data_IF_982269127314
#
_entry.id   IF_982269127314
#
_cell.length_a   1.000
_cell.length_b   1.000
_cell.length_c   1.000
_cell.angle_alpha   90.00
_cell.angle_beta   90.00
_cell.angle_gamma   90.00
#
_symmetry.space_group_name_H-M   'P 1'
#
loop_
_entity.id
_entity.type
_entity.pdbx_description
1 polymer ?
#
# COMPACT_ATOMS: atom_id res chain seq x y z
N UNK A 1 28.44 1.37 -25.50
CA UNK A 1 28.46 -0.41 -25.65
C UNK A 1 27.22 -0.68 -24.85
N UNK A 2 26.68 -1.98 -25.75
CA UNK A 2 25.47 -2.43 -24.76
C UNK A 2 26.15 -3.60 -23.78
N UNK A 3 25.51 -4.16 -22.60
CA UNK A 3 26.16 -4.74 -21.88
C UNK A 3 25.63 -5.85 -21.94
N UNK A 4 26.14 -7.00 -21.81
CA UNK A 4 25.46 -8.42 -21.58
C UNK A 4 23.87 -8.10 -20.67
N UNK A 5 24.68 -7.68 -19.40
CA UNK A 5 23.50 -7.67 -18.60
C UNK A 5 22.99 -6.16 -18.63
N UNK A 6 21.77 -5.82 -18.78
CA UNK A 6 20.70 -4.28 -18.68
C UNK A 6 20.73 -4.24 -17.39
N UNK A 7 21.48 -4.25 -16.26
CA UNK A 7 20.92 -3.84 -14.89
C UNK A 7 21.35 -2.61 -14.27
N UNK A 8 21.46 -1.82 -15.64
CA UNK A 8 21.49 -0.16 -15.47
C UNK A 8 22.44 0.38 -16.65
N UNK A 9 21.95 1.61 -16.72
CA UNK A 9 22.64 2.24 -17.66
C UNK A 9 23.10 3.73 -17.20
N UNK A 10 24.03 4.58 -17.72
CA UNK A 10 23.94 5.78 -17.61
C UNK A 10 24.15 6.25 -19.06
N UNK A 11 23.78 8.13 -19.21
CA UNK A 11 24.23 8.64 -20.35
C UNK A 11 24.60 9.78 -20.08
N UNK A 12 26.09 10.21 -21.27
CA UNK A 12 26.75 11.09 -20.29
C UNK A 12 26.52 12.02 -21.80
N UNK A 13 26.20 13.28 -21.07
CA UNK A 13 25.57 14.50 -21.54
C UNK A 13 26.70 15.24 -22.23
N UNK A 14 27.27 15.71 -23.21
CA UNK A 14 28.62 16.46 -23.59
C UNK A 14 27.87 18.13 -23.36
N UNK A 15 29.23 18.48 -22.88
CA UNK A 15 28.28 19.91 -22.05
C UNK A 15 28.12 20.02 -20.84
N UNK A 16 28.00 19.12 -19.71
CA UNK A 16 27.77 18.82 -18.77
C UNK A 16 28.75 18.16 -17.70
N UNK A 17 29.20 19.09 -16.69
CA UNK A 17 30.65 18.77 -15.83
C UNK A 17 29.84 17.62 -15.24
N UNK A 18 30.79 16.49 -15.36
CA UNK A 18 29.87 15.20 -14.44
C UNK A 18 31.55 15.01 -13.33
N UNK A 19 30.66 14.51 -12.01
CA UNK A 19 31.25 14.08 -10.79
C UNK A 19 32.70 13.48 -11.13
N UNK A 20 33.02 13.05 -12.63
CA UNK A 20 34.58 12.79 -13.28
C UNK A 20 35.35 13.76 -13.24
N UNK A 21 34.38 14.82 -12.27
CA UNK A 21 35.75 15.72 -13.15
C UNK A 21 36.70 16.14 -14.07
N UNK A 22 36.03 15.55 -15.35
CA UNK A 22 36.43 15.56 -16.63
C UNK A 22 36.42 17.44 -17.23
N UNK A 23 37.40 18.35 -16.94
CA UNK A 23 37.59 19.50 -17.26
C UNK A 23 37.98 19.62 -18.14
N UNK A 24 38.27 18.53 -19.18
CA UNK A 24 38.75 19.08 -20.52
C UNK A 24 37.94 19.75 -21.77
N UNK A 25 36.62 19.60 -21.33
CA UNK A 25 36.02 20.19 -22.36
C UNK A 25 35.44 20.93 -21.94
N UNK A 26 35.63 21.97 -20.96
CA UNK A 26 35.57 23.55 -20.43
C UNK A 26 36.11 24.41 -21.28
N UNK A 27 37.35 23.66 -21.41
CA UNK A 27 38.30 25.13 -22.27
C UNK A 27 38.25 24.73 -23.79
N UNK A 28 37.19 24.59 -24.33
CA UNK A 28 37.04 24.72 -25.88
C UNK A 28 35.62 25.38 -25.98
N UNK A 29 35.28 26.01 -26.75
CA UNK A 29 34.29 26.79 -27.24
C UNK A 29 32.71 25.29 -27.22
N UNK A 30 32.08 26.59 -27.04
CA UNK A 30 30.58 24.97 -27.33
C UNK A 30 30.36 24.67 -28.36
N UNK A 31 30.00 23.65 -28.80
CA UNK A 31 30.22 23.59 -29.97
C UNK A 31 28.24 23.50 -30.40
N UNK A 32 27.80 23.50 -31.24
CA UNK A 32 26.18 23.82 -31.69
C UNK A 32 25.56 22.69 -30.76
N UNK A 33 25.86 21.67 -30.67
CA UNK A 33 25.03 20.40 -29.93
C UNK A 33 24.63 20.21 -28.75
N UNK A 34 26.35 20.93 -27.93
CA UNK A 34 26.22 20.48 -26.72
C UNK A 34 25.08 21.39 -25.82
N UNK A 35 25.18 20.37 -24.50
CA UNK A 35 24.10 21.10 -23.55
C UNK A 35 23.95 22.45 -22.89
N UNK A 36 25.64 22.80 -23.18
CA UNK A 36 25.74 24.36 -22.59
C UNK A 36 25.34 25.68 -23.88
N UNK A 37 25.44 25.02 -25.25
CA UNK A 37 24.70 26.07 -26.05
C UNK A 37 23.61 25.98 -25.86
N UNK A 38 22.59 24.93 -25.63
CA UNK A 38 21.06 25.13 -25.58
C UNK A 38 20.52 26.45 -24.86
N UNK A 39 19.53 26.93 -25.65
CA UNK A 39 18.80 28.09 -24.46
C UNK A 39 18.32 27.37 -23.03
N UNK A 40 18.12 28.12 -22.15
CA UNK A 40 17.98 27.80 -20.70
C UNK A 40 16.52 26.71 -20.60
N UNK A 41 16.06 27.29 -21.36
CA UNK A 41 14.26 26.37 -21.74
C UNK A 41 14.46 24.82 -21.78
N UNK A 42 15.09 24.68 -23.11
CA UNK A 42 15.61 23.53 -23.32
C UNK A 42 16.50 22.30 -22.94
N UNK A 43 17.87 23.39 -21.94
CA UNK A 43 18.44 22.72 -20.96
C UNK A 43 17.57 22.39 -20.17
N UNK A 44 16.37 22.93 -19.48
CA UNK A 44 15.19 22.18 -18.69
C UNK A 44 14.51 21.21 -18.79
N UNK A 45 14.05 21.25 -20.22
CA UNK A 45 13.05 19.83 -20.65
C UNK A 45 14.00 18.80 -21.17
N UNK A 46 15.57 18.87 -21.09
CA UNK A 46 16.67 17.83 -21.03
C UNK A 46 16.65 17.39 -19.68
N UNK A 47 17.06 17.76 -18.86
CA UNK A 47 16.87 17.70 -17.36
C UNK A 47 15.65 17.22 -17.01
N UNK A 48 14.56 17.41 -17.12
CA UNK A 48 13.19 17.00 -16.23
C UNK A 48 13.10 15.86 -17.90
N UNK A 49 13.29 15.60 -18.59
CA UNK A 49 12.82 14.90 -19.68
C UNK A 49 12.68 13.30 -19.35
N UNK A 50 14.08 12.96 -18.16
CA UNK A 50 13.81 11.28 -17.97
C UNK A 50 13.21 11.27 -16.77
N UNK A 51 13.11 12.54 -15.75
CA UNK A 51 11.87 11.99 -14.73
C UNK A 51 10.29 11.88 -15.35
N UNK A 52 10.27 12.65 -16.21
CA UNK A 52 8.93 13.00 -16.87
C UNK A 52 8.65 11.80 -17.43
N UNK A 53 10.08 11.09 -18.52
CA UNK A 53 9.42 9.57 -18.57
C UNK A 53 9.12 8.39 -17.66
N UNK A 54 9.99 8.60 -16.85
CA UNK A 54 9.73 7.41 -15.72
C UNK A 54 8.70 7.48 -14.96
N UNK A 55 7.73 8.58 -14.65
CA UNK A 55 6.94 9.07 -14.03
C UNK A 55 5.33 8.34 -15.40
N UNK A 56 5.60 8.78 -16.69
CA UNK A 56 4.68 8.68 -17.52
C UNK A 56 4.37 7.16 -17.30
N UNK A 57 5.52 6.20 -17.55
CA UNK A 57 6.02 4.79 -17.74
C UNK A 57 5.43 4.17 -16.58
N UNK A 58 5.84 4.74 -15.38
CA UNK A 58 5.01 3.94 -13.82
C UNK A 58 3.51 3.97 -13.74
N UNK A 59 3.08 5.64 -14.12
CA UNK A 59 1.46 5.83 -14.61
C UNK A 59 1.03 4.35 -15.24
N UNK A 60 1.44 4.52 -16.05
CA UNK A 60 0.83 3.28 -17.41
C UNK A 60 1.64 2.17 -17.01
N UNK A 61 2.44 1.63 -16.38
CA UNK A 61 2.51 -0.09 -15.80
C UNK A 61 1.65 0.20 -14.47
N UNK A 62 1.29 0.76 -13.84
CA UNK A 62 0.55 1.12 -13.10
C UNK A 62 -0.85 0.67 -12.77
N UNK A 63 -1.63 1.76 -14.15
CA UNK A 63 -2.70 1.52 -14.77
C UNK A 63 -2.90 0.08 -15.53
N UNK A 64 -1.51 -0.44 -15.98
CA UNK A 64 -2.02 -1.67 -16.55
C UNK A 64 -2.02 -2.90 -16.13
N UNK A 65 -1.30 -2.85 -14.73
CA UNK A 65 -1.56 -3.86 -13.58
C UNK A 65 -2.93 -3.82 -13.06
N UNK A 66 -3.32 -2.76 -12.71
CA UNK A 66 -4.96 -2.67 -12.09
C UNK A 66 -6.18 -2.99 -13.14
N UNK A 67 -5.82 -2.78 -14.58
CA UNK A 67 -6.26 -3.38 -15.59
C UNK A 67 -6.70 -4.70 -15.89
N UNK A 68 -5.46 -5.53 -15.71
CA UNK A 68 -5.31 -7.05 -16.03
C UNK A 68 -5.67 -7.50 -14.30
N UNK A 69 -5.16 -7.05 -13.16
CA UNK A 69 -5.58 -7.86 -12.23
C UNK A 69 -6.88 -7.60 -10.84
N UNK A 70 -6.84 -5.93 -11.41
CA UNK A 70 -8.18 -5.26 -10.84
C UNK A 70 -7.53 -5.02 -9.53
N UNK A 71 -8.40 -4.50 -8.48
CA UNK A 71 -8.59 -3.82 -7.17
C UNK A 71 -9.08 -5.31 -5.85
N UNK A 72 -8.31 -6.02 -5.35
CA UNK A 72 -8.87 -6.75 -4.01
C UNK A 72 -9.51 -6.33 -3.21
N UNK A 73 -11.08 -6.42 -3.03
CA UNK A 73 -11.41 -5.61 -2.13
C UNK A 73 -12.63 -6.49 -1.09
N UNK A 74 -12.60 -6.21 -0.03
CA UNK A 74 -13.23 -6.88 0.95
C UNK A 74 -14.33 -6.58 0.69
N UNK A 75 -16.13 -6.35 0.33
CA UNK A 75 -16.80 -6.15 0.47
C UNK A 75 -17.84 -6.39 2.25
N UNK A 76 -18.95 -5.83 2.33
CA UNK A 76 -19.57 -6.25 3.62
C UNK A 76 -20.02 -7.07 3.51
N UNK A 77 -20.55 -7.83 2.70
CA UNK A 77 -20.92 -9.33 2.40
C UNK A 77 -20.17 -10.01 2.16
N UNK A 78 -19.08 -10.14 2.14
CA UNK A 78 -17.94 -11.25 2.31
C UNK A 78 -17.28 -11.15 3.39
N UNK A 79 -17.58 -10.10 4.36
CA UNK A 79 -16.84 -10.38 5.42
C UNK A 79 -18.01 -11.17 6.51
N UNK A 80 -18.01 -12.33 6.44
CA UNK A 80 -19.29 -12.97 6.99
C UNK A 80 -18.40 -13.28 9.07
N UNK A 81 -17.81 -13.46 8.87
CA UNK A 81 -17.25 -13.41 10.44
C UNK A 81 -16.30 -12.13 11.19
N UNK A 82 -16.90 -11.17 10.18
CA UNK A 82 -16.55 -9.55 10.48
C UNK A 82 -14.78 -9.60 11.40
N UNK A 83 -14.55 -9.04 12.11
CA UNK A 83 -13.24 -8.55 12.67
C UNK A 83 -13.07 -9.20 14.12
N UNK A 84 -11.81 -9.57 13.98
CA UNK A 84 -11.24 -9.45 15.33
C UNK A 84 -10.24 -8.34 15.80
N UNK A 85 -11.02 -7.44 17.05
CA UNK A 85 -10.51 -5.98 16.92
C UNK A 85 -9.52 -6.05 18.53
N UNK A 86 -8.60 -5.40 18.31
CA UNK A 86 -7.67 -5.11 19.50
C UNK A 86 -8.07 -4.26 20.89
N UNK A 87 -7.29 -4.94 21.49
CA UNK A 87 -7.70 -4.11 23.02
C UNK A 87 -8.06 -2.62 23.32
N UNK A 88 -7.56 -2.26 22.38
CA UNK A 88 -7.73 -0.58 22.22
C UNK A 88 -8.96 0.07 21.57
N UNK A 89 -9.11 -0.63 20.51
CA UNK A 89 -10.87 -0.71 20.33
C UNK A 89 -11.99 -0.92 20.96
N UNK A 90 -11.87 -2.35 21.57
CA UNK A 90 -12.51 -2.69 22.14
C UNK A 90 -13.30 -1.64 23.26
N UNK A 91 -11.57 -1.16 24.02
CA UNK A 91 -12.53 -0.06 24.91
C UNK A 91 -12.79 1.40 24.43
N UNK A 92 -13.17 1.29 23.33
CA UNK A 92 -14.13 2.40 23.02
C UNK A 92 -15.40 2.13 22.26
N UNK A 93 -15.49 0.70 22.38
CA UNK A 93 -16.94 -0.12 21.96
C UNK A 93 -16.77 -1.20 21.20
N UNK A 94 -15.89 -1.25 19.64
CA UNK A 94 -15.61 -2.24 19.33
C UNK A 94 -16.10 -3.71 19.80
N UNK A 95 -16.54 -4.66 19.46
CA UNK A 95 -15.95 -6.08 19.81
C UNK A 95 -16.00 -7.45 18.84
N UNK A 96 -15.39 -8.11 18.77
CA UNK A 96 -14.80 -9.35 18.12
C UNK A 96 -16.20 -9.53 17.43
N UNK A 97 -16.10 -9.47 15.68
CA UNK A 97 -17.18 -10.10 15.03
C UNK A 97 -18.26 -8.80 14.31
N UNK A 98 -17.70 -7.94 14.53
CA UNK A 98 -18.25 -6.55 13.93
C UNK A 98 -17.77 -6.45 12.53
N UNK A 99 -18.71 -6.14 11.92
CA UNK A 99 -18.84 -5.87 10.58
C UNK A 99 -18.91 -4.01 10.42
N UNK A 100 -17.89 -3.51 9.34
CA UNK A 100 -17.94 -2.15 9.52
C UNK A 100 -19.35 -1.66 8.27
N UNK A 101 -20.39 -1.14 8.73
CA UNK A 101 -21.24 -0.55 7.67
C UNK A 101 -20.85 0.54 6.90
N UNK A 102 -21.06 1.91 8.08
CA UNK A 102 -20.69 3.27 7.59
C UNK A 102 -19.86 3.68 8.61
N UNK A 103 -19.08 4.64 7.83
CA UNK A 103 -18.31 5.67 8.64
C UNK A 103 -18.30 7.36 8.31
N UNK A 104 -18.85 8.29 9.31
CA UNK A 104 -19.29 9.13 8.87
C UNK A 104 -20.51 9.15 7.62
N UNK A 105 -21.28 8.48 8.19
CA UNK A 105 -22.85 8.16 7.04
C UNK A 105 -22.40 7.46 5.42
N UNK A 106 -21.41 7.59 5.67
CA UNK A 106 -20.95 7.02 4.25
C UNK A 106 -20.31 5.51 4.11
N UNK A 107 -21.21 4.82 3.27
CA UNK A 107 -21.27 3.22 3.03
C UNK A 107 -19.45 3.14 2.51
N UNK A 108 -18.66 1.99 4.01
CA UNK A 108 -17.47 1.20 3.47
C UNK A 108 -17.44 0.41 2.41
N UNK A 109 -16.44 0.92 1.02
CA UNK A 109 -16.56 -0.42 0.28
C UNK A 109 -15.61 -1.48 0.49
N UNK A 110 -14.38 -0.78 1.14
CA UNK A 110 -13.63 -1.93 1.55
C UNK A 110 -13.08 -2.33 2.65
N UNK A 111 -13.67 -3.20 3.33
CA UNK A 111 -13.37 -3.40 4.66
C UNK A 111 -12.26 -3.49 5.55
N UNK A 112 -10.80 -3.65 4.24
CA UNK A 112 -9.83 -3.61 4.82
C UNK A 112 -9.21 -1.95 5.00
N UNK A 113 -10.20 -0.94 4.37
CA UNK A 113 -9.71 0.18 4.25
C UNK A 113 -9.56 0.68 6.05
N UNK A 114 -10.76 0.14 6.97
CA UNK A 114 -10.79 0.92 8.10
C UNK A 114 -10.02 1.36 9.01
N UNK A 115 -8.70 0.89 9.15
CA UNK A 115 -7.59 0.94 9.92
C UNK A 115 -6.85 2.13 9.53
N UNK A 116 -6.90 2.36 7.82
CA UNK A 116 -6.44 3.31 6.98
C UNK A 116 -6.88 4.18 7.06
N UNK A 117 -8.07 3.95 7.36
CA UNK A 117 -9.42 5.77 7.40
C UNK A 117 -9.36 6.09 9.04
N UNK A 118 -9.21 5.52 10.22
CA UNK A 118 -8.80 5.93 11.47
C UNK A 118 -7.69 6.27 11.44
N UNK A 119 -6.53 6.22 10.75
CA UNK A 119 -5.25 6.70 10.96
C UNK A 119 -5.16 7.88 10.16
N UNK A 120 -5.50 8.08 8.82
CA UNK A 120 -5.15 8.91 7.71
C UNK A 120 -6.56 10.42 8.33
N UNK A 121 -7.34 10.51 8.58
CA UNK A 121 -8.12 11.17 8.59
C UNK A 121 -8.97 11.39 9.98
N UNK A 122 -9.79 12.33 10.82
CA UNK A 122 -10.77 12.18 11.62
C UNK A 122 -12.15 11.70 11.48
N UNK A 123 -12.46 10.81 11.96
CA UNK A 123 -13.58 9.95 12.09
C UNK A 123 -14.47 10.49 13.38
N UNK A 124 -15.94 10.46 13.40
CA UNK A 124 -16.39 10.61 14.27
C UNK A 124 -17.50 10.00 14.69
N UNK A 125 -17.89 8.92 13.80
CA UNK A 125 -18.67 8.24 13.95
C UNK A 125 -18.56 6.89 13.10
N UNK A 126 -18.68 5.52 13.61
CA UNK A 126 -18.68 4.70 12.64
C UNK A 126 -20.18 3.33 13.32
N UNK A 127 -21.12 3.24 12.20
CA UNK A 127 -22.17 2.55 12.06
C UNK A 127 -21.57 0.93 12.14
N UNK A 128 -21.62 0.24 13.04
CA UNK A 128 -21.13 -1.22 12.98
C UNK A 128 -22.71 -2.14 12.60
N UNK A 129 -22.37 -3.28 12.29
CA UNK A 129 -23.26 -4.75 12.49
C UNK A 129 -22.69 -5.88 13.62
N UNK A 130 -23.22 -5.91 14.64
CA UNK A 130 -22.46 -6.98 15.77
C UNK A 130 -22.66 -8.29 14.69
N UNK A 131 -22.32 -9.26 15.89
CA UNK A 131 -22.41 -10.93 15.13
C UNK A 131 -23.85 -11.16 15.54
N UNK A 132 -25.03 -10.21 16.49
CA UNK A 132 -26.33 -10.94 16.33
C UNK A 132 -27.10 -10.11 15.45
N UNK A 133 -26.60 -9.50 14.15
CA UNK A 133 -27.38 -8.46 13.18
C UNK A 133 -28.02 -7.32 14.05
N UNK A 134 -27.55 -7.04 15.15
CA UNK A 134 -28.03 -6.19 15.52
C UNK A 134 -27.15 -4.83 14.83
N UNK A 135 -27.32 -3.83 14.76
CA UNK A 135 -26.98 -2.16 14.45
C UNK A 135 -26.47 -1.37 15.88
N UNK A 136 -25.22 -1.16 15.60
CA UNK A 136 -24.61 0.04 16.98
C UNK A 136 -24.05 0.84 16.37
N UNK A 137 -23.82 1.70 16.96
CA UNK A 137 -22.96 3.43 16.65
C UNK A 137 -22.13 3.48 17.75
N UNK A 138 -20.98 3.46 17.13
CA UNK A 138 -19.23 4.30 18.22
C UNK A 138 -18.81 5.62 17.85
N UNK A 139 -18.53 6.13 18.51
CA UNK A 139 -18.56 7.19 18.63
C UNK A 139 -16.91 7.20 18.84
N UNK A 140 -16.17 8.13 17.59
CA UNK A 140 -14.61 7.84 17.68
C UNK A 140 -14.00 9.30 18.29
N UNK A 141 -12.99 8.53 19.50
CA UNK A 141 -11.89 9.96 19.80
C UNK A 141 -11.06 10.49 18.50
N UNK A 142 -11.09 11.84 18.67
CA UNK A 142 -10.17 12.45 17.75
C UNK A 142 -8.71 11.91 18.00
N UNK A 143 -7.85 11.40 18.82
CA UNK A 143 -7.05 11.28 18.69
C UNK A 143 -6.52 9.91 18.68
N UNK A 144 -7.49 9.35 18.13
CA UNK A 144 -7.54 7.40 17.77
C UNK A 144 -6.14 7.38 16.71
N UNK A 145 -6.04 7.68 15.93
CA UNK A 145 -5.21 7.78 14.52
C UNK A 145 -3.81 7.54 15.27
N UNK A 146 -3.37 8.29 16.76
CA UNK A 146 -2.36 8.93 17.00
C UNK A 146 -1.98 7.09 18.45
N UNK A 147 -3.33 7.12 18.97
CA UNK A 147 -3.67 5.95 19.96
C UNK A 147 -2.59 4.56 18.80
N UNK A 148 -3.64 4.25 17.71
CA UNK A 148 -3.15 3.25 16.80
C UNK A 148 -1.54 3.33 16.11
N UNK A 149 -1.01 4.43 16.23
CA UNK A 149 0.28 4.46 15.90
C UNK A 149 1.26 4.17 16.84
N UNK A 150 0.72 4.59 18.06
CA UNK A 150 1.81 4.53 19.25
C UNK A 150 1.73 3.15 19.40
N UNK A 151 0.35 2.69 19.58
CA UNK A 151 0.49 1.29 20.07
C UNK A 151 1.21 0.03 19.30
N UNK A 152 1.65 0.05 18.36
CA UNK A 152 2.10 -0.47 17.12
C UNK A 152 1.27 -1.68 16.66
N UNK A 153 0.25 -1.77 17.14
CA UNK A 153 -0.52 -3.11 16.74
C UNK A 153 -1.98 -2.52 15.70
N UNK A 154 -2.26 -3.98 15.03
CA UNK A 154 -3.02 -3.53 13.75
C UNK A 154 -4.65 -3.55 14.90
N UNK A 155 -5.31 -2.33 14.69
CA UNK A 155 -6.92 -2.52 15.46
C UNK A 155 -8.11 -3.34 14.59
N UNK A 156 -7.97 -3.43 13.44
CA UNK A 156 -8.91 -4.84 13.39
C UNK A 156 -8.43 -5.65 12.10
N UNK A 157 -8.29 -7.02 12.97
CA UNK A 157 -7.89 -8.11 12.23
C UNK A 157 -8.96 -8.99 11.46
N UNK A 158 -8.89 -9.57 10.16
CA UNK A 158 -9.59 -10.05 9.34
C UNK A 158 -9.97 -11.84 10.23
N UNK A 159 -11.50 -11.66 10.80
CA UNK A 159 -11.51 -13.61 11.89
C UNK A 159 -11.83 -14.37 10.38
N UNK A 160 -10.76 -14.90 10.23
CA UNK A 160 -10.66 -15.75 9.51
C UNK A 160 -11.16 -16.79 9.82
N UNK A 161 -12.29 -17.81 10.05
CA UNK A 161 -12.43 -18.79 10.53
C UNK A 161 -11.70 -19.86 9.36
N UNK A 162 -10.59 -20.55 9.72
CA UNK A 162 -10.42 -21.75 8.67
C UNK A 162 -11.01 -23.18 9.01
N UNK A 163 -11.35 -23.35 7.92
CA UNK A 163 -11.80 -24.65 8.21
C UNK A 163 -11.33 -25.40 7.57
N UNK A 164 -10.60 -26.62 8.07
CA UNK A 164 -9.78 -27.79 7.59
C UNK A 164 -10.81 -28.78 7.06
N UNK A 165 -10.82 -28.81 5.86
CA UNK A 165 -11.50 -29.42 4.92
C UNK A 165 -11.34 -30.90 4.80
N UNK A 166 -9.50 -30.37 4.84
CA UNK A 166 -9.07 -31.97 4.70
C UNK A 166 -7.58 -31.63 5.04
N UNK A 167 -6.65 -32.56 5.56
CA UNK A 167 -5.51 -32.54 6.11
C UNK A 167 -4.38 -34.12 5.02
N UNK A 168 -3.47 -33.50 4.53
CA UNK A 168 -2.95 -34.66 3.40
C UNK A 168 -2.12 -35.37 4.67
N UNK A 169 -2.10 -36.99 4.37
CA UNK A 169 -1.14 -37.78 5.29
C UNK A 169 -0.06 -37.16 5.69
N UNK A 170 0.94 -36.94 5.12
CA UNK A 170 2.08 -36.45 5.44
C UNK A 170 2.47 -34.81 6.03
N UNK A 171 1.31 -34.16 6.07
CA UNK A 171 0.88 -32.96 6.87
C UNK A 171 1.60 -32.76 8.85
N UNK A 172 2.46 -31.95 9.00
CA UNK A 172 2.65 -32.19 10.07
C UNK A 172 1.83 -31.87 11.25
N UNK A 173 0.45 -31.62 10.23
CA UNK A 173 -1.03 -31.42 11.48
C UNK A 173 -0.73 -32.83 12.22
N UNK A 174 -1.01 -33.91 11.09
CA UNK A 174 -0.87 -34.90 10.90
C UNK A 174 0.04 -35.93 12.02
N UNK A 175 1.10 -35.59 12.13
CA UNK A 175 1.97 -36.24 12.89
C UNK A 175 1.85 -35.49 14.59
N UNK A 176 1.47 -34.55 14.46
CA UNK A 176 1.13 -33.96 15.73
C UNK A 176 0.15 -34.66 16.87
N UNK A 177 -0.73 -35.37 16.35
CA UNK A 177 -1.66 -35.59 17.25
C UNK A 177 -1.38 -37.13 17.62
N UNK A 178 -1.36 -37.32 19.28
CA UNK A 178 -1.15 -38.22 19.94
C UNK A 178 -1.82 -39.53 19.72
N UNK A 179 -0.72 -40.48 19.34
CA UNK A 179 -1.85 -41.65 19.06
C UNK A 179 -2.18 -42.08 20.29
N UNK A 180 -3.48 -42.09 20.48
CA UNK A 180 -4.10 -43.13 21.73
C UNK A 180 -4.06 -44.12 21.40
N UNK A 181 -3.32 -45.04 21.62
CA UNK A 181 -2.81 -46.45 22.16
C UNK A 181 -4.08 -46.71 22.83
N UNK A 182 -5.18 -47.51 22.35
CA UNK A 182 -6.69 -48.16 23.24
C UNK A 182 -5.66 -49.29 23.85
#
# INVERSE_FOLDING_TARGET
GIGALPLGGYVKISGIIDESFDTDHVKSEPKPWEFSSNSTWQRLLILIGGVTVNLILGFFIYSMVILVWGKNIIAFEDLNSGFTVSESMKKIGFEDGDRILKIDGNDLEDQYQISNILVSRSVDVVEVVRSDESRDIINIPENIGLEIITAGVTPFALNRNIVIDSVSALSLIHISEPTRLA
#
